data_IF_012725186822
#
_entry.id   IF_012725186822
#
_cell.length_a   1.000
_cell.length_b   1.000
_cell.length_c   1.000
_cell.angle_alpha   90.00
_cell.angle_beta   90.00
_cell.angle_gamma   90.00
#
_symmetry.space_group_name_H-M   'P 1'
#
loop_
_entity.id
_entity.type
_entity.pdbx_description
1 polymer ?
#
# COMPACT_ATOMS: atom_id res chain seq x y z
N UNK A 1 -20.51 3.40 3.11
CA UNK A 1 -19.16 3.43 1.99
C UNK A 1 -18.84 5.01 1.78
N UNK A 2 -19.72 5.77 1.35
CA UNK A 2 -19.10 7.31 1.52
C UNK A 2 -18.19 7.47 2.68
N UNK A 3 -18.06 7.50 4.29
CA UNK A 3 -17.15 7.57 5.15
C UNK A 3 -16.12 6.43 5.00
N UNK A 4 -16.00 5.38 4.99
CA UNK A 4 -14.92 4.61 3.95
C UNK A 4 -14.01 4.93 3.19
N UNK A 5 -14.53 5.65 2.45
CA UNK A 5 -13.84 6.25 1.16
C UNK A 5 -13.25 7.49 1.38
N UNK A 6 -13.52 8.45 2.19
CA UNK A 6 -13.24 9.35 3.23
C UNK A 6 -12.07 8.96 3.99
N UNK A 7 -11.82 7.90 4.74
CA UNK A 7 -10.82 7.56 5.46
C UNK A 7 -10.17 6.69 4.76
N UNK A 8 -10.72 6.06 3.74
CA UNK A 8 -8.88 5.80 2.50
C UNK A 8 -8.24 6.98 1.87
N UNK A 9 -8.75 7.62 1.15
CA UNK A 9 -8.71 9.08 0.84
C UNK A 9 -6.98 9.90 1.69
N UNK A 10 -7.86 9.93 2.87
CA UNK A 10 -6.99 10.85 3.96
C UNK A 10 -6.35 9.79 4.64
N UNK A 11 -6.49 8.53 4.47
CA UNK A 11 -4.64 7.70 4.70
C UNK A 11 -4.01 7.62 3.72
N UNK A 12 -4.16 7.69 2.79
CA UNK A 12 -3.03 7.49 1.74
C UNK A 12 -2.16 8.59 1.58
N UNK A 13 -3.18 9.64 1.76
CA UNK A 13 -2.47 11.01 1.80
C UNK A 13 -1.70 11.64 2.81
N UNK A 14 -2.19 10.49 3.88
CA UNK A 14 -1.23 10.52 5.21
C UNK A 14 0.05 9.92 4.86
N UNK A 15 0.07 8.67 4.58
CA UNK A 15 1.42 7.93 3.76
C UNK A 15 1.91 8.70 3.31
N UNK A 16 1.76 9.39 1.73
CA UNK A 16 2.27 9.85 1.18
C UNK A 16 2.76 11.15 1.61
N UNK A 17 2.46 11.94 2.88
CA UNK A 17 2.96 13.05 3.61
C UNK A 17 4.06 12.11 4.44
N UNK A 18 4.34 11.15 5.20
CA UNK A 18 4.41 10.38 5.99
C UNK A 18 6.14 10.06 5.27
N UNK A 19 5.72 9.83 4.12
CA UNK A 19 6.56 9.62 3.00
C UNK A 19 7.74 10.41 2.58
N UNK A 20 7.46 11.58 2.26
CA UNK A 20 7.69 12.79 2.13
C UNK A 20 8.66 13.20 3.16
N UNK A 21 8.13 13.00 4.47
CA UNK A 21 9.08 13.91 5.73
C UNK A 21 10.04 12.41 6.46
N UNK A 22 10.13 11.28 5.78
CA UNK A 22 10.67 10.45 6.05
C UNK A 22 12.20 10.45 5.25
N UNK A 23 12.02 10.73 3.82
CA UNK A 23 12.66 11.27 2.60
C UNK A 23 13.84 12.45 3.06
N UNK A 24 12.53 13.39 3.41
CA UNK A 24 13.12 14.70 3.65
C UNK A 24 14.04 14.86 4.86
N UNK A 25 13.78 14.04 5.69
CA UNK A 25 14.90 13.56 7.18
C UNK A 25 16.20 13.39 7.25
N UNK A 26 15.74 11.93 5.75
CA UNK A 26 17.41 11.15 5.77
C UNK A 26 18.54 11.66 4.86
N UNK A 27 17.18 12.72 3.94
CA UNK A 27 18.51 13.77 2.61
C UNK A 27 19.82 14.41 3.38
N UNK A 28 19.50 15.38 4.66
CA UNK A 28 20.13 16.53 5.03
C UNK A 28 19.50 17.01 6.34
N UNK A 29 20.80 17.68 7.22
CA UNK A 29 20.29 18.19 8.24
C UNK A 29 19.77 19.75 8.77
N UNK A 30 19.96 20.05 7.55
CA UNK A 30 19.24 21.75 7.39
C UNK A 30 17.97 21.83 6.45
N UNK A 31 16.70 22.46 6.66
CA UNK A 31 15.97 22.30 6.05
C UNK A 31 15.51 23.83 5.91
N UNK A 32 14.68 24.45 4.63
CA UNK A 32 14.43 25.30 4.29
C UNK A 32 12.67 25.27 4.65
N UNK A 33 12.20 26.59 5.10
CA UNK A 33 10.76 26.49 4.90
C UNK A 33 10.10 26.19 3.93
N UNK A 34 10.07 26.86 2.86
CA UNK A 34 9.96 25.79 1.65
C UNK A 34 9.84 24.50 1.13
N UNK A 35 11.31 24.15 1.55
CA UNK A 35 10.91 22.64 1.79
C UNK A 35 10.23 21.35 2.97
N UNK A 36 9.91 22.47 3.90
CA UNK A 36 8.59 21.49 4.50
C UNK A 36 7.68 21.58 4.44
N UNK A 37 7.10 22.55 3.33
CA UNK A 37 5.80 23.08 3.44
C UNK A 37 5.56 22.32 1.89
N UNK A 38 6.79 21.69 1.15
CA UNK A 38 6.61 21.52 -0.36
C UNK A 38 6.10 20.05 -0.40
N UNK A 39 4.97 19.57 0.50
CA UNK A 39 4.47 18.43 0.82
C UNK A 39 3.43 17.96 -0.70
N UNK A 40 2.83 18.77 -1.60
CA UNK A 40 1.95 18.92 -2.35
C UNK A 40 2.68 18.18 -3.66
N UNK A 41 3.45 19.07 -4.15
CA UNK A 41 4.81 19.05 -4.93
C UNK A 41 5.35 17.71 -4.94
N UNK A 42 5.47 17.26 -4.23
CA UNK A 42 5.82 15.53 -3.71
C UNK A 42 5.19 14.52 -3.72
N UNK A 43 4.09 14.54 -3.56
CA UNK A 43 2.53 13.94 -3.73
C UNK A 43 2.31 13.87 -5.23
N UNK A 44 2.47 14.50 -5.32
CA UNK A 44 2.24 14.78 -7.19
C UNK A 44 3.07 13.97 -7.90
N UNK A 45 4.38 14.38 -7.73
CA UNK A 45 5.51 13.86 -8.49
C UNK A 45 5.80 12.67 -8.01
N UNK A 46 4.82 11.62 -6.42
CA UNK A 46 5.66 10.66 -6.52
C UNK A 46 3.96 9.25 -7.44
N UNK A 47 3.26 10.04 -7.28
CA UNK A 47 1.71 9.89 -8.35
C UNK A 47 2.14 9.75 -10.01
N UNK A 48 2.86 10.72 -10.24
CA UNK A 48 3.48 11.07 -11.64
C UNK A 48 4.50 9.54 -11.74
N UNK A 49 5.12 9.05 -11.15
CA UNK A 49 6.51 8.32 -11.24
C UNK A 49 5.42 7.05 -11.18
N UNK A 50 5.06 6.67 -10.17
CA UNK A 50 4.08 5.82 -10.11
C UNK A 50 3.35 5.42 -11.63
N UNK A 51 2.53 6.43 -12.31
CA UNK A 51 1.96 6.20 -13.26
C UNK A 51 2.84 6.19 -14.63
N UNK A 52 3.81 6.70 -14.51
CA UNK A 52 4.96 6.64 -15.54
C UNK A 52 5.31 4.95 -15.93
N UNK A 53 5.94 4.64 -14.52
CA UNK A 53 6.60 2.96 -13.95
C UNK A 53 5.39 1.72 -14.41
N UNK A 54 3.86 2.04 -14.13
CA UNK A 54 2.88 1.42 -14.03
C UNK A 54 2.33 1.38 -15.37
N UNK A 55 2.13 2.59 -16.56
CA UNK A 55 0.94 2.61 -17.27
C UNK A 55 -0.47 3.64 -15.81
N UNK A 56 -0.84 4.75 -16.32
CA UNK A 56 -1.90 5.67 -15.53
C UNK A 56 -2.86 4.80 -15.06
N UNK A 57 -3.33 3.88 -16.34
CA UNK A 57 -4.46 2.93 -16.33
C UNK A 57 -3.82 1.99 -15.52
N UNK A 58 -2.96 1.06 -15.58
CA UNK A 58 -2.76 -0.31 -15.17
C UNK A 58 -2.38 0.40 -13.40
N UNK A 59 -1.90 1.52 -13.32
CA UNK A 59 -1.74 2.23 -11.57
C UNK A 59 -2.90 2.06 -10.92
N UNK A 60 -3.68 2.73 -12.00
CA UNK A 60 -4.76 3.04 -11.25
C UNK A 60 -5.91 2.01 -11.14
N UNK A 61 -6.14 1.01 -11.95
CA UNK A 61 -7.06 -0.47 -11.77
C UNK A 61 -6.00 -1.15 -10.96
N UNK A 62 -4.94 -1.69 -10.81
CA UNK A 62 -4.79 -2.59 -10.16
C UNK A 62 -4.08 -1.77 -8.56
N UNK A 63 -4.14 -0.65 -8.21
CA UNK A 63 -3.49 -0.08 -6.92
C UNK A 63 -5.63 0.16 -6.15
N UNK A 64 -6.62 0.13 -7.12
CA UNK A 64 -7.87 0.48 -6.79
C UNK A 64 -8.43 -1.05 -6.31
N UNK A 65 -8.07 -2.00 -7.11
CA UNK A 65 -8.87 -3.24 -6.76
C UNK A 65 -8.26 -3.80 -5.80
N UNK A 66 -6.75 -3.75 -5.45
CA UNK A 66 -5.95 -4.22 -4.33
C UNK A 66 -6.03 -3.66 -3.24
N UNK A 67 -6.85 -2.41 -3.07
CA UNK A 67 -7.02 -1.58 -2.11
C UNK A 67 -8.69 -2.03 -1.83
N UNK A 68 -9.07 -2.42 -2.98
CA UNK A 68 -11.17 -3.26 -2.08
C UNK A 68 -10.64 -3.83 -1.74
N UNK A 69 -9.71 -5.01 -2.13
CA UNK A 69 -9.43 -6.22 -1.69
C UNK A 69 -9.22 -6.44 -0.33
N UNK A 70 -8.20 -5.52 0.29
CA UNK A 70 -7.83 -4.98 1.63
C UNK A 70 -8.79 -4.44 2.70
N UNK A 71 -9.63 -4.10 1.79
CA UNK A 71 -10.96 -3.25 2.44
C UNK A 71 -11.92 -4.53 2.77
N UNK A 72 -12.30 -5.01 1.86
CA UNK A 72 -13.00 -6.74 2.37
C UNK A 72 -12.60 -6.96 2.84
N UNK A 73 -11.32 -7.32 3.15
CA UNK A 73 -11.28 -8.62 3.79
C UNK A 73 -11.08 -8.39 5.83
N UNK A 74 -11.05 -7.82 6.32
CA UNK A 74 -11.71 -7.29 7.23
C UNK A 74 -13.31 -7.47 8.00
N UNK A 75 -14.06 -7.33 7.12
CA UNK A 75 -15.36 -7.93 7.13
C UNK A 75 -15.67 -9.07 6.90
N UNK A 76 -15.33 -9.50 6.24
CA UNK A 76 -15.32 -11.06 6.13
C UNK A 76 -15.82 -12.52 7.42
N UNK A 77 -15.12 -11.97 8.43
CA UNK A 77 -14.92 -12.49 9.81
C UNK A 77 -15.12 -11.73 10.53
N UNK A 78 -15.56 -11.76 11.83
CA UNK A 78 -15.31 -11.15 12.79
C UNK A 78 -14.63 -12.30 13.92
N UNK A 79 -13.18 -12.42 13.63
CA UNK A 79 -12.16 -12.76 14.02
C UNK A 79 -10.69 -12.16 14.32
N UNK A 80 -9.71 -12.51 15.16
CA UNK A 80 -8.68 -11.52 15.81
C UNK A 80 -7.78 -11.55 14.60
N UNK A 81 -8.17 -12.73 13.83
CA UNK A 81 -6.71 -12.77 12.24
C UNK A 81 -7.51 -11.55 11.50
N UNK A 82 -8.94 -11.49 10.75
CA UNK A 82 -9.43 -11.00 9.74
C UNK A 82 -9.31 -9.40 10.49
N UNK A 83 -9.52 -9.31 11.72
CA UNK A 83 -9.47 -8.03 12.23
C UNK A 83 -8.18 -7.45 12.47
N UNK A 84 -7.31 -7.74 11.77
CA UNK A 84 -5.58 -7.74 11.94
C UNK A 84 -5.01 -7.65 10.68
N UNK A 85 -3.69 -6.68 10.79
CA UNK A 85 -2.74 -6.31 9.72
C UNK A 85 -2.08 -7.81 9.00
N UNK A 86 -2.40 -8.70 9.73
CA UNK A 86 -1.55 -10.21 9.80
C UNK A 86 -1.48 -10.71 8.08
N UNK A 87 -2.54 -10.16 7.97
CA UNK A 87 -2.68 -11.06 5.99
C UNK A 87 -1.82 -9.72 5.41
N UNK A 88 -1.59 -8.63 5.80
CA UNK A 88 -1.00 -7.41 4.86
C UNK A 88 0.29 -7.95 4.84
N UNK A 89 0.78 -8.29 6.36
CA UNK A 89 2.15 -9.00 6.96
C UNK A 89 2.63 -9.83 6.32
N UNK A 90 1.57 -11.12 5.72
CA UNK A 90 2.39 -12.27 4.87
C UNK A 90 2.41 -11.49 3.69
N UNK A 91 1.51 -11.03 2.92
CA UNK A 91 1.37 -10.66 1.79
C UNK A 91 2.66 -9.57 1.63
N UNK A 92 3.11 -8.95 2.18
CA UNK A 92 4.49 -8.06 2.27
C UNK A 92 5.82 -8.62 2.28
N UNK A 93 5.37 -9.93 3.05
CA UNK A 93 6.90 -10.63 3.09
C UNK A 93 6.74 -12.17 1.96
N UNK A 94 5.84 -12.23 1.62
CA UNK A 94 5.59 -13.19 0.59
C UNK A 94 5.79 -12.85 -0.52
N UNK A 95 4.85 -11.91 -1.35
CA UNK A 95 4.69 -11.29 -3.10
C UNK A 95 5.98 -11.27 -2.96
N UNK A 96 7.13 -10.50 -2.40
CA UNK A 96 8.12 -10.12 -3.05
C UNK A 96 9.72 -11.46 -3.58
N UNK A 97 8.66 -12.58 -2.68
CA UNK A 97 9.08 -14.01 -2.79
C UNK A 97 8.78 -14.68 -4.21
N UNK A 98 7.71 -14.71 -4.46
CA UNK A 98 7.07 -15.07 -5.46
C UNK A 98 6.85 -14.07 -6.27
N UNK A 99 7.13 -12.61 -6.47
CA UNK A 99 7.78 -11.94 -7.83
C UNK A 99 8.96 -12.48 -8.15
N UNK A 100 9.84 -12.54 -7.31
CA UNK A 100 11.39 -13.26 -7.69
C UNK A 100 11.57 -14.53 -8.40
N UNK A 101 10.36 -15.08 -8.11
CA UNK A 101 10.57 -16.45 -9.10
C UNK A 101 9.68 -16.06 -10.14
N UNK A 102 8.98 -15.52 -9.92
CA UNK A 102 7.97 -15.51 -11.49
C UNK A 102 8.92 -14.70 -12.49
N UNK A 103 9.83 -13.81 -11.85
CA UNK A 103 10.11 -12.88 -13.10
C UNK A 103 11.59 -13.95 -13.56
N UNK A 104 12.06 -15.15 -12.87
CA UNK A 104 12.87 -15.69 -12.84
C UNK A 104 12.57 -16.76 -13.79
N UNK A 105 11.20 -17.40 -13.89
CA UNK A 105 11.00 -17.76 -15.04
C UNK A 105 10.04 -17.27 -16.16
N UNK A 106 9.83 -16.12 -16.28
CA UNK A 106 8.89 -15.58 -17.26
C UNK A 106 9.73 -15.91 -18.85
N UNK A 107 8.41 -15.82 -19.63
CA UNK A 107 8.42 -16.49 -20.82
C UNK A 107 7.61 -15.74 -21.77
N UNK A 108 8.29 -14.98 -22.48
CA UNK A 108 7.97 -13.94 -23.30
C UNK A 108 6.78 -14.01 -23.92
N UNK A 109 6.33 -15.25 -24.76
CA UNK A 109 5.28 -15.44 -25.30
C UNK A 109 4.83 -16.65 -24.97
N UNK A 110 4.10 -17.22 -24.33
CA UNK A 110 3.42 -18.42 -23.86
C UNK A 110 1.45 -18.39 -24.34
N UNK A 111 0.87 -19.35 -24.37
CA UNK A 111 -0.68 -19.16 -25.13
C UNK A 111 -1.00 -19.89 -23.36
N UNK A 112 -0.42 -20.03 -22.45
CA UNK A 112 -0.85 -20.72 -21.12
C UNK A 112 -1.37 -19.21 -20.27
N UNK A 113 -2.84 -19.13 -20.10
CA UNK A 113 -3.13 -18.23 -18.88
C UNK A 113 -2.38 -18.26 -17.86
N UNK A 114 -1.48 -19.06 -16.97
CA UNK A 114 -0.80 -19.02 -16.19
C UNK A 114 0.35 -17.97 -16.05
N UNK A 115 0.76 -18.38 -17.51
CA UNK A 115 1.89 -16.94 -17.40
C UNK A 115 1.17 -15.66 -17.78
N UNK A 116 0.55 -15.57 -18.00
CA UNK A 116 -0.08 -13.90 -18.12
C UNK A 116 -0.21 -13.73 -16.70
N UNK A 117 -1.00 -14.24 -15.60
CA UNK A 117 -0.98 -14.28 -14.42
C UNK A 117 0.67 -14.06 -13.66
N UNK A 118 1.63 -14.79 -14.38
CA UNK A 118 3.05 -14.85 -13.23
C UNK A 118 3.48 -13.33 -13.91
N UNK A 119 3.18 -12.96 -15.22
CA UNK A 119 3.46 -11.66 -15.84
C UNK A 119 3.14 -10.59 -14.71
N UNK A 120 1.73 -10.74 -15.02
CA UNK A 120 1.29 -9.97 -13.97
C UNK A 120 1.93 -9.50 -12.44
N UNK A 121 2.00 -10.53 -11.74
CA UNK A 121 2.39 -10.35 -10.34
C UNK A 121 3.69 -9.72 -10.23
N UNK A 122 4.63 -10.54 -11.66
CA UNK A 122 5.75 -10.26 -11.47
C UNK A 122 6.49 -8.23 -11.83
N UNK A 123 4.82 -7.91 -12.56
CA UNK A 123 4.93 -6.67 -12.76
C UNK A 123 4.57 -5.67 -11.54
N UNK A 124 3.39 -6.17 -11.24
CA UNK A 124 2.61 -4.86 -10.40
C UNK A 124 2.38 -5.71 -8.84
N UNK A 125 3.69 -6.77 -8.63
CA UNK A 125 3.71 -7.00 -6.87
C UNK A 125 3.61 -6.20 -5.84
N UNK A 126 4.65 -4.75 -5.96
CA UNK A 126 4.53 -3.77 -5.19
C UNK A 126 2.98 -3.23 -4.80
N UNK A 127 2.78 -2.85 -6.03
CA UNK A 127 1.59 -2.20 -6.03
C UNK A 127 0.90 -2.62 -5.68
N UNK A 128 0.54 -3.64 -5.64
CA UNK A 128 -0.62 -4.60 -5.23
C UNK A 128 -0.65 -5.08 -3.35
N UNK A 129 0.67 -4.66 -2.77
CA UNK A 129 1.34 -4.95 -1.32
C UNK A 129 0.75 -2.88 -0.80
N UNK A 130 1.09 -2.43 -1.56
CA UNK A 130 1.03 -1.06 -1.52
C UNK A 130 -0.83 -0.87 -1.23
N UNK A 131 -1.49 -1.02 -2.08
CA UNK A 131 -3.14 -1.03 -2.27
C UNK A 131 -3.71 -1.93 -1.77
N UNK A 132 -3.36 -3.00 -1.31
CA UNK A 132 -3.98 -4.12 0.20
C UNK A 132 -3.58 -3.50 1.37
N UNK A 133 -2.67 -2.82 2.03
CA UNK A 133 -1.80 -2.19 3.19
C UNK A 133 -2.92 -0.78 3.15
N UNK A 134 -2.69 -0.48 2.58
CA UNK A 134 -3.80 1.53 2.29
C UNK A 134 -5.05 0.98 2.33
N UNK A 135 -5.79 -0.23 1.90
CA UNK A 135 -7.39 -0.90 2.08
C UNK A 135 -7.66 -1.53 3.47
N UNK A 136 -6.56 -2.02 4.09
CA UNK A 136 -6.38 -2.87 5.19
C UNK A 136 -6.15 -1.92 6.02
N UNK A 137 -5.54 -0.75 5.83
CA UNK A 137 -5.97 -0.18 7.25
C UNK A 137 -6.72 1.00 7.69
N UNK A 138 -6.87 1.69 6.32
CA UNK A 138 -8.33 2.06 5.98
C UNK A 138 -9.77 1.36 6.52
N UNK A 139 -9.68 0.07 6.15
CA UNK A 139 -10.62 -0.70 7.03
C UNK A 139 -10.72 -1.23 8.63
N UNK A 140 -9.55 -1.02 8.97
CA UNK A 140 -9.34 -1.72 10.43
C UNK A 140 -10.37 0.06 10.81
N UNK A 141 -9.31 1.42 10.60
CA UNK A 141 -9.72 2.29 11.08
C UNK A 141 -10.96 2.52 11.08
N UNK A 142 -12.15 2.15 10.13
CA UNK A 142 -13.32 2.17 9.89
C UNK A 142 -14.41 1.36 10.72
N UNK A 143 -13.66 0.14 11.07
CA UNK A 143 -14.12 -1.23 12.31
C UNK A 143 -14.53 -0.12 13.61
N UNK A 144 -12.81 0.15 13.82
CA UNK A 144 -12.97 0.49 14.67
C UNK A 144 -13.88 1.60 15.54
N UNK A 145 -13.75 2.83 14.54
CA UNK A 145 -14.74 3.84 14.52
C UNK A 145 -16.41 3.53 14.68
N UNK A 146 -16.69 2.72 14.00
CA UNK A 146 -17.95 2.67 13.88
C UNK A 146 -18.80 1.46 14.40
N UNK A 147 -18.07 -0.24 14.28
CA UNK A 147 -18.57 -1.26 15.44
C UNK A 147 -17.85 -1.39 16.50
N UNK A 148 -16.79 -0.51 16.61
CA UNK A 148 -15.51 -0.81 17.97
C UNK A 148 -15.40 -2.07 18.69
N UNK A 149 -15.94 -3.30 17.42
CA UNK A 149 -15.50 -4.53 17.62
C UNK A 149 -14.01 -4.67 17.64
N UNK A 150 -13.02 -3.53 17.74
CA UNK A 150 -11.52 -3.31 17.67
C UNK A 150 -11.31 -2.88 19.03
N UNK A 151 -10.95 -2.90 20.07
CA UNK A 151 -10.23 -3.04 21.02
C UNK A 151 -8.66 -1.33 20.42
N UNK A 152 -9.06 -0.58 21.08
CA UNK A 152 -7.99 0.59 20.74
C UNK A 152 -6.30 0.50 20.77
N UNK A 153 -5.75 -0.02 22.05
CA UNK A 153 -5.25 -1.18 22.27
C UNK A 153 -4.43 -2.16 20.67
N UNK A 154 -5.06 -2.59 20.61
CA UNK A 154 -5.26 -3.67 19.63
C UNK A 154 -5.46 -2.64 17.61
N UNK A 155 -5.99 -1.91 17.89
CA UNK A 155 -6.00 -1.24 16.68
C UNK A 155 -4.44 -0.35 16.50
N UNK A 156 -3.95 0.54 17.39
CA UNK A 156 -2.87 0.97 17.48
C UNK A 156 -1.97 0.37 17.22
N UNK A 157 -1.63 -1.04 17.55
CA UNK A 157 -0.23 -1.94 17.41
C UNK A 157 -0.79 -2.49 15.93
N UNK A 158 -1.74 -3.08 15.66
CA UNK A 158 -2.22 -2.92 14.00
C UNK A 158 -1.60 -1.90 13.43
N UNK A 159 -2.43 -0.64 13.22
CA UNK A 159 -1.50 0.70 12.78
C UNK A 159 -0.39 0.58 12.84
N UNK A 160 0.34 0.79 13.51
CA UNK A 160 1.81 1.25 13.64
C UNK A 160 2.62 -0.14 12.78
N UNK A 161 2.43 -1.15 12.85
CA UNK A 161 3.03 -2.16 12.17
C UNK A 161 2.59 -2.31 10.99
N UNK A 162 1.04 -1.51 10.28
CA UNK A 162 1.07 -1.71 9.10
C UNK A 162 1.64 -0.04 8.56
N UNK A 163 1.76 1.18 9.14
CA UNK A 163 2.06 2.21 8.49
C UNK A 163 3.75 2.09 8.56
N UNK A 164 4.45 1.45 9.16
CA UNK A 164 5.68 1.44 8.93
C UNK A 164 6.25 0.28 8.20
N UNK A 165 5.46 -0.89 8.06
CA UNK A 165 5.78 -1.40 6.32
C UNK A 165 4.98 -1.28 5.19
N UNK A 166 3.60 -0.51 5.09
CA UNK A 166 3.66 0.27 4.26
C UNK A 166 4.49 1.19 3.23
N UNK A 167 5.20 2.07 4.51
CA UNK A 167 6.00 3.17 4.03
C UNK A 167 7.11 2.55 3.66
N UNK A 168 7.68 1.19 3.95
CA UNK A 168 8.82 0.84 3.27
C UNK A 168 8.62 0.34 2.06
N UNK A 169 7.27 -0.26 1.79
CA UNK A 169 6.51 -0.96 0.58
C UNK A 169 6.58 0.22 -0.39
N UNK A 170 6.25 1.42 0.03
CA UNK A 170 5.83 2.54 -1.09
C UNK A 170 7.01 3.47 -1.29
N UNK A 171 8.09 3.29 -0.64
CA UNK A 171 9.60 4.11 -0.78
C UNK A 171 10.34 3.39 -1.71
N UNK A 172 9.96 1.92 -1.26
CA UNK A 172 10.85 0.56 -2.54
C UNK A 172 10.28 0.67 -3.51
N UNK A 173 8.91 0.64 -3.68
CA UNK A 173 8.31 1.10 -4.97
C UNK A 173 8.37 2.42 -6.24
N UNK A 174 8.85 3.48 -4.74
CA UNK A 174 9.33 4.69 -5.36
C UNK A 174 10.69 4.57 -5.88
N UNK A 175 11.59 3.72 -5.51
CA UNK A 175 13.26 3.57 -5.49
C UNK A 175 13.45 4.71 -5.02
N UNK A 176 13.32 4.85 -3.69
CA UNK A 176 13.99 5.66 -2.77
C UNK A 176 14.44 4.53 -1.28
N UNK A 177 15.35 4.46 -1.84
CA UNK A 177 16.55 3.22 -0.41
C UNK A 177 17.75 3.83 -0.39
#
# INVERSE_FOLDING_TARGET
>A
MLYLLVVFIVFVLFLLSVGYYVTLISSKDVYTREEIASVLPYISGSLGRLAEKYSTGGFLLVFLLSALLGIIFPFLANNLVFNSCALFVILYLVLPIVRERFASTRVAASEYYRDDIANFIARYAGLIVVGFGSGNGAALMYVWATTKELGFLWLLLNLAVLCVLLELALLKELGEE
#
